data_IF_332956542239
#
_entry.id   IF_332956542239
#
_cell.length_a   1.000
_cell.length_b   1.000
_cell.length_c   1.000
_cell.angle_alpha   90.00
_cell.angle_beta   90.00
_cell.angle_gamma   90.00
#
_symmetry.space_group_name_H-M   'P 1'
#
loop_
_entity.id
_entity.type
_entity.pdbx_description
1 polymer ?
#
# COMPACT_ATOMS: atom_id res chain seq x y z
N UNK A 1 2.66 -1.65 -40.09
CA UNK A 1 2.18 -0.78 -39.81
C UNK A 1 1.17 -1.30 -38.83
N UNK A 2 1.24 -0.66 -37.96
CA UNK A 2 0.75 -1.69 -36.86
C UNK A 2 -1.25 -0.20 -36.35
N UNK A 3 -1.53 -0.66 -36.85
CA UNK A 3 -2.98 0.49 -36.99
C UNK A 3 -4.11 0.41 -35.43
N UNK A 4 -3.19 -1.24 -34.47
CA UNK A 4 -3.61 -1.23 -33.74
C UNK A 4 -3.07 0.10 -31.86
N UNK A 5 -2.35 0.80 -32.32
CA UNK A 5 -1.43 1.94 -31.23
C UNK A 5 -2.72 2.63 -30.90
N UNK A 6 -3.14 3.51 -32.08
CA UNK A 6 -3.72 4.69 -31.97
C UNK A 6 -5.45 4.24 -30.87
N UNK A 7 -6.33 3.03 -31.11
CA UNK A 7 -7.33 2.87 -29.86
C UNK A 7 -6.62 2.29 -28.33
N UNK A 8 -5.61 1.91 -28.99
CA UNK A 8 -5.27 1.62 -27.02
C UNK A 8 -4.70 3.18 -26.64
N UNK A 9 -4.05 3.94 -27.35
CA UNK A 9 -3.95 5.52 -26.42
C UNK A 9 -4.99 6.30 -25.74
N UNK A 10 -5.92 5.85 -26.72
CA UNK A 10 -7.07 6.92 -26.66
C UNK A 10 -7.92 5.50 -25.24
N UNK A 11 -7.89 4.34 -25.20
CA UNK A 11 -8.34 4.16 -23.77
C UNK A 11 -7.73 4.29 -22.78
N UNK A 12 -6.32 4.32 -22.72
CA UNK A 12 -5.86 4.64 -21.70
C UNK A 12 -6.02 6.10 -21.04
N UNK A 13 -6.39 6.85 -21.69
CA UNK A 13 -6.33 8.68 -21.98
C UNK A 13 -7.78 8.51 -21.01
N UNK A 14 -8.87 7.53 -21.52
CA UNK A 14 -9.85 7.71 -21.03
C UNK A 14 -10.25 6.69 -19.10
N UNK A 15 -9.54 5.84 -19.31
CA UNK A 15 -8.96 4.97 -17.62
C UNK A 15 -8.57 5.91 -17.26
N UNK A 16 -7.48 6.82 -17.62
CA UNK A 16 -6.67 7.21 -16.44
C UNK A 16 -7.78 8.78 -16.54
N UNK A 17 -8.57 9.48 -17.28
CA UNK A 17 -9.14 10.58 -16.79
C UNK A 17 -10.48 9.99 -15.55
N UNK A 18 -11.08 8.76 -15.94
CA UNK A 18 -12.10 8.21 -14.92
C UNK A 18 -11.03 8.05 -13.52
N UNK A 19 -9.89 7.52 -13.28
CA UNK A 19 -8.96 7.29 -12.22
C UNK A 19 -9.03 8.51 -11.83
N UNK A 20 -8.80 9.34 -12.31
CA UNK A 20 -8.48 10.86 -11.72
C UNK A 20 -10.04 11.27 -11.42
N UNK A 21 -11.07 11.09 -11.68
CA UNK A 21 -12.32 11.09 -11.42
C UNK A 21 -12.70 11.08 -10.32
N UNK A 22 -12.70 9.82 -10.06
CA UNK A 22 -13.18 9.02 -8.95
C UNK A 22 -12.29 9.15 -7.74
N UNK A 23 -10.94 9.33 -8.34
CA UNK A 23 -9.67 9.80 -6.77
C UNK A 23 -10.09 10.98 -6.36
N UNK A 24 -10.43 11.87 -7.08
CA UNK A 24 -10.74 13.11 -6.91
C UNK A 24 -12.12 13.55 -5.79
N UNK A 25 -13.02 12.79 -6.34
CA UNK A 25 -14.36 12.78 -6.00
C UNK A 25 -14.19 11.94 -4.55
N UNK A 26 -13.37 11.10 -4.24
CA UNK A 26 -13.21 10.33 -3.05
C UNK A 26 -12.12 11.34 -2.06
N UNK A 27 -11.38 11.66 -2.07
CA UNK A 27 -10.24 12.78 -1.88
C UNK A 27 -10.76 14.27 -1.76
N UNK A 28 -11.75 14.75 -2.55
CA UNK A 28 -12.56 16.11 -1.71
C UNK A 28 -13.41 15.46 -0.81
N UNK A 29 -14.37 14.23 -1.21
CA UNK A 29 -15.25 14.01 0.30
C UNK A 29 -14.68 13.83 1.75
N UNK A 30 -13.49 13.37 1.32
CA UNK A 30 -12.71 12.94 2.82
C UNK A 30 -12.51 14.60 3.64
N UNK A 31 -11.75 15.25 2.51
CA UNK A 31 -10.79 16.26 3.17
C UNK A 31 -12.19 17.84 3.58
N UNK A 32 -13.54 17.33 2.94
CA UNK A 32 -14.42 17.84 3.44
C UNK A 32 -15.52 17.37 4.72
N UNK A 33 -15.16 15.99 5.12
CA UNK A 33 -15.42 15.75 6.47
C UNK A 33 -14.34 15.32 7.29
N UNK A 34 -13.25 15.67 6.89
CA UNK A 34 -12.36 15.31 8.26
C UNK A 34 -12.30 16.25 9.31
N UNK A 35 -12.10 15.77 10.47
CA UNK A 35 -12.11 17.04 11.41
C UNK A 35 -10.59 17.97 11.45
N UNK A 36 -11.15 19.14 11.37
CA UNK A 36 -10.35 20.35 11.07
C UNK A 36 -9.35 20.43 12.57
N UNK A 37 -8.29 19.84 12.44
CA UNK A 37 -6.66 19.62 13.41
C UNK A 37 -6.36 21.35 12.90
N UNK A 38 -5.84 21.70 11.51
CA UNK A 38 -5.38 22.97 11.15
C UNK A 38 -5.53 23.77 9.46
N UNK A 39 -6.01 24.61 9.55
CA UNK A 39 -5.95 25.09 8.32
C UNK A 39 -5.11 25.20 7.67
N UNK A 40 -3.76 25.13 7.78
CA UNK A 40 -2.45 24.86 7.00
C UNK A 40 -2.30 23.87 6.65
N UNK A 41 -2.84 22.50 6.92
CA UNK A 41 -2.28 21.01 7.51
C UNK A 41 -3.57 20.96 5.46
N UNK A 42 -5.26 21.44 5.83
CA UNK A 42 -5.84 21.20 4.88
C UNK A 42 -5.74 21.96 3.61
N UNK A 43 -4.69 23.17 3.78
CA UNK A 43 -4.20 23.73 2.36
C UNK A 43 -3.40 23.23 1.62
N UNK A 44 -2.29 23.10 2.72
CA UNK A 44 -1.00 22.03 2.07
C UNK A 44 -1.82 20.61 1.71
N UNK A 45 -2.84 19.74 2.09
CA UNK A 45 -3.71 18.20 1.47
C UNK A 45 -3.64 18.94 0.29
N UNK A 46 -4.79 20.55 -0.17
CA UNK A 46 -5.60 20.40 -1.37
C UNK A 46 -4.26 20.85 -2.25
N UNK A 47 -3.30 22.04 -1.54
CA UNK A 47 -2.19 22.06 -2.81
C UNK A 47 -1.44 20.95 -3.50
N UNK A 48 -1.54 20.29 -2.75
CA UNK A 48 -0.64 18.68 -3.72
C UNK A 48 -1.63 17.33 -4.19
N UNK A 49 -2.78 18.25 -3.90
CA UNK A 49 -4.15 17.14 -4.57
C UNK A 49 -3.63 16.40 -6.05
N UNK A 50 -3.71 17.28 -6.55
CA UNK A 50 -3.98 17.41 -8.17
C UNK A 50 -2.50 16.78 -8.66
N UNK A 51 -1.14 16.38 -8.02
CA UNK A 51 -0.05 16.12 -7.83
C UNK A 51 0.00 15.03 -7.50
N UNK A 52 -0.45 14.38 -6.65
CA UNK A 52 -0.49 12.58 -5.96
C UNK A 52 -1.97 11.78 -6.38
N UNK A 53 -3.03 12.69 -7.04
CA UNK A 53 -4.03 12.04 -7.70
C UNK A 53 -3.56 11.97 -9.54
N UNK A 54 -2.77 12.44 -10.19
CA UNK A 54 -2.06 12.34 -11.57
C UNK A 54 -1.13 11.20 -11.59
N UNK A 55 -0.29 11.29 -10.29
CA UNK A 55 0.19 10.52 -9.86
C UNK A 55 0.00 8.83 -10.07
N UNK A 56 -0.65 9.03 -8.96
CA UNK A 56 -1.57 7.72 -8.89
C UNK A 56 -2.18 6.61 -9.77
N UNK A 57 -3.20 7.53 -10.28
CA UNK A 57 -3.92 7.25 -11.94
C UNK A 57 -2.89 7.06 -12.75
N UNK A 58 -1.97 7.43 -13.19
CA UNK A 58 -1.02 7.14 -14.00
C UNK A 58 0.05 5.85 -13.42
N UNK A 59 0.12 5.66 -12.28
CA UNK A 59 1.38 4.58 -11.91
C UNK A 59 0.20 3.29 -11.72
N UNK A 60 -1.27 3.30 -11.32
CA UNK A 60 -2.06 2.62 -11.25
C UNK A 60 -2.33 1.84 -12.93
N UNK A 61 -2.47 2.81 -14.09
CA UNK A 61 -2.83 2.66 -15.31
C UNK A 61 -1.26 1.53 -15.97
N UNK A 62 -0.60 2.33 -15.66
CA UNK A 62 0.72 1.75 -16.21
C UNK A 62 0.86 0.10 -15.37
N UNK A 63 0.66 -0.09 -14.60
CA UNK A 63 0.88 -1.28 -13.73
C UNK A 63 -0.13 -2.28 -14.15
N UNK A 64 -1.55 -1.72 -14.32
CA UNK A 64 -2.47 -2.54 -14.78
C UNK A 64 -2.01 -3.15 -16.34
N UNK A 65 -1.51 -2.26 -17.36
CA UNK A 65 -1.17 -2.54 -18.73
C UNK A 65 0.24 -3.46 -18.63
N UNK A 66 0.97 -3.04 -17.67
CA UNK A 66 2.21 -3.75 -17.11
C UNK A 66 1.88 -5.41 -17.02
N UNK A 67 0.44 -6.14 -16.87
CA UNK A 67 -0.01 -6.94 -16.17
C UNK A 67 1.30 -7.79 -15.25
N UNK A 68 1.80 -7.31 -14.52
CA UNK A 68 2.91 -7.98 -13.58
C UNK A 68 2.04 -8.00 -12.68
N UNK A 69 1.12 -7.21 -12.10
CA UNK A 69 0.30 -7.18 -10.77
C UNK A 69 -0.66 -8.84 -10.85
N UNK A 70 -1.21 -9.12 -9.64
CA UNK A 70 -2.19 -10.00 -9.71
C UNK A 70 -3.35 -9.24 -9.38
N UNK A 71 -3.58 -8.03 -9.41
CA UNK A 71 -4.20 -7.38 -8.73
C UNK A 71 -5.33 -6.85 -10.09
N UNK A 72 -6.86 -6.61 -9.90
CA UNK A 72 -7.76 -6.51 -11.17
C UNK A 72 -7.83 -4.82 -10.84
N UNK A 73 -7.69 -4.14 -11.88
CA UNK A 73 -8.02 -2.46 -11.48
C UNK A 73 -9.48 -2.46 -11.44
N UNK A 74 -10.06 -1.32 -10.90
CA UNK A 74 -11.64 -1.47 -10.93
C UNK A 74 -11.44 0.29 -10.99
N UNK A 75 -11.35 0.58 -12.44
CA UNK A 75 -11.33 1.75 -13.12
C UNK A 75 -12.55 2.94 -12.60
N UNK A 76 -14.15 2.13 -11.82
CA UNK A 76 -14.81 3.41 -11.81
C UNK A 76 -14.42 3.67 -9.98
N UNK A 77 -14.33 2.86 -9.78
CA UNK A 77 -13.95 3.01 -8.20
C UNK A 77 -12.60 3.46 -7.57
N UNK A 78 -11.58 3.59 -8.23
CA UNK A 78 -10.39 3.82 -8.76
C UNK A 78 -9.75 2.83 -7.63
N UNK A 79 -9.92 1.53 -7.33
CA UNK A 79 -9.43 0.33 -6.67
C UNK A 79 -8.27 -0.46 -7.30
N UNK A 80 -7.55 -1.18 -6.16
CA UNK A 80 -7.61 -2.62 -6.70
C UNK A 80 -8.19 -3.66 -6.06
N UNK A 81 -8.95 -4.78 -7.28
CA UNK A 81 -9.73 -5.58 -6.83
C UNK A 81 -9.16 -7.26 -6.80
N UNK A 82 -9.67 -7.83 -5.49
CA UNK A 82 -8.65 -9.17 -5.41
C UNK A 82 -9.91 -10.38 -4.77
N UNK A 83 -9.70 -11.70 -5.21
CA UNK A 83 -10.72 -12.46 -4.66
C UNK A 83 -10.11 -12.44 -2.79
N UNK A 84 -11.15 -12.30 -2.15
CA UNK A 84 -11.28 -12.17 -0.44
C UNK A 84 -10.94 -13.98 -0.20
N UNK A 85 -10.24 -14.35 0.80
CA UNK A 85 -10.43 -15.23 1.34
C UNK A 85 -11.30 -15.36 2.61
N UNK A 86 -11.83 -16.40 2.72
CA UNK A 86 -13.22 -16.63 3.22
C UNK A 86 -12.39 -16.65 5.00
N UNK A 87 -10.78 -17.37 5.06
CA UNK A 87 -10.58 -17.19 6.58
C UNK A 87 -9.23 -16.26 6.96
N UNK A 88 -8.67 -15.66 7.69
CA UNK A 88 -7.78 -15.41 7.76
C UNK A 88 -6.48 -15.57 8.49
N UNK A 89 -6.81 -17.15 8.29
CA UNK A 89 -5.49 -17.92 8.29
C UNK A 89 -4.52 -17.39 7.11
N UNK A 90 -4.59 -16.36 6.05
CA UNK A 90 -3.36 -15.71 5.62
C UNK A 90 -2.15 -15.15 6.33
N UNK A 91 -2.76 -14.81 7.65
CA UNK A 91 -2.38 -14.11 8.48
C UNK A 91 -1.66 -14.62 9.79
N UNK A 92 -2.04 -16.48 9.91
CA UNK A 92 -1.55 -17.06 10.95
C UNK A 92 0.00 -17.45 10.40
N UNK A 93 0.82 -16.01 10.84
CA UNK A 93 2.00 -16.23 10.79
C UNK A 93 2.57 -16.06 12.25
N UNK A 94 4.16 -17.12 12.49
CA UNK A 94 4.44 -16.45 14.11
C UNK A 94 4.97 -15.71 14.24
N UNK A 95 4.82 -14.61 14.86
CA UNK A 95 5.60 -13.53 15.38
C UNK A 95 7.33 -13.86 15.41
N UNK A 96 7.43 -14.73 15.58
CA UNK A 96 9.13 -14.73 15.49
C UNK A 96 9.91 -15.24 14.23
N UNK A 97 9.09 -15.90 12.99
CA UNK A 97 9.25 -16.02 11.80
C UNK A 97 8.85 -14.83 10.93
N UNK A 98 8.34 -13.71 11.55
CA UNK A 98 8.01 -11.95 10.80
C UNK A 98 9.49 -11.68 11.44
N UNK A 99 9.77 -11.41 12.23
CA UNK A 99 11.00 -10.57 13.24
C UNK A 99 12.19 -11.23 12.40
N UNK A 100 12.33 -12.30 12.35
CA UNK A 100 14.24 -13.06 11.56
C UNK A 100 13.50 -13.06 9.94
N UNK A 101 12.45 -12.80 9.48
CA UNK A 101 12.60 -12.24 8.00
C UNK A 101 13.10 -11.11 7.91
N UNK A 102 12.65 -10.07 8.51
CA UNK A 102 12.90 -8.60 8.90
C UNK A 102 14.32 -8.27 8.80
N UNK A 103 14.84 -9.11 10.27
CA UNK A 103 16.25 -9.43 10.83
C UNK A 103 17.18 -9.83 9.96
N UNK A 104 16.97 -10.23 8.63
CA UNK A 104 17.42 -10.91 7.92
C UNK A 104 17.55 -10.47 6.76
N UNK A 105 16.64 -9.44 6.17
CA UNK A 105 16.45 -8.37 5.37
C UNK A 105 17.77 -7.16 6.22
N UNK A 106 17.04 -6.63 6.91
CA UNK A 106 18.04 -5.50 7.26
C UNK A 106 19.81 -5.76 7.03
N UNK A 107 19.83 -6.89 7.77
CA UNK A 107 21.46 -7.52 7.85
C UNK A 107 22.40 -7.61 6.48
N UNK A 108 21.14 -7.93 5.36
CA UNK A 108 21.92 -8.54 3.92
C UNK A 108 22.27 -7.17 3.52
N UNK A 109 21.16 -6.02 3.42
CA UNK A 109 20.94 -5.35 2.37
C UNK A 109 20.91 -3.90 2.61
N UNK A 110 21.15 -4.01 4.69
CA UNK A 110 21.68 -2.67 4.82
C UNK A 110 21.31 -0.76 4.30
N UNK A 111 20.84 -0.93 3.38
CA UNK A 111 20.56 0.45 2.32
C UNK A 111 19.41 0.05 1.68
N UNK A 112 19.65 -1.10 0.76
CA UNK A 112 18.67 -1.14 -0.26
C UNK A 112 16.73 -1.65 -0.14
N UNK A 113 16.77 -1.65 1.19
CA UNK A 113 15.45 -2.22 2.06
C UNK A 113 14.75 -0.85 2.03
N UNK A 114 15.46 0.46 1.76
CA UNK A 114 14.27 2.10 2.10
C UNK A 114 13.47 1.79 0.75
N UNK A 115 12.74 2.23 1.35
CA UNK A 115 10.86 2.00 0.55
C UNK A 115 10.59 0.71 0.05
N UNK A 116 10.79 0.37 0.64
CA UNK A 116 10.43 -1.32 0.62
C UNK A 116 8.80 -1.32 1.17
N UNK A 117 7.93 -1.73 0.22
CA UNK A 117 6.79 -1.64 0.66
C UNK A 117 6.17 -2.72 0.97
N UNK A 118 5.93 -2.68 2.67
CA UNK A 118 5.42 -3.51 3.97
C UNK A 118 4.08 -3.48 4.37
N UNK A 119 3.37 -4.53 4.30
CA UNK A 119 2.34 -4.91 5.08
C UNK A 119 2.36 -5.14 6.72
N UNK A 120 1.42 -4.61 7.25
CA UNK A 120 0.98 -4.00 8.87
C UNK A 120 -0.20 -4.07 8.86
N UNK A 121 -0.72 -5.45 10.07
CA UNK A 121 -2.00 -5.80 10.86
C UNK A 121 -2.39 -4.63 11.58
N UNK A 122 -3.26 -3.86 10.65
CA UNK A 122 -4.05 -2.43 11.84
C UNK A 122 -5.39 -3.39 12.23
N UNK A 123 -5.78 -3.42 13.49
CA UNK A 123 -7.17 -4.25 14.13
C UNK A 123 -7.43 -5.08 13.07
N UNK A 124 -8.19 -5.29 12.04
CA UNK A 124 -9.27 -5.89 11.46
C UNK A 124 -9.18 -5.80 10.08
N UNK A 125 -7.59 -5.56 9.49
CA UNK A 125 -7.51 -5.34 8.05
C UNK A 125 -5.52 -4.79 8.20
N UNK A 126 -5.26 -4.98 7.09
CA UNK A 126 -4.03 -4.72 6.59
C UNK A 126 -3.54 -3.70 6.08
N UNK A 127 -2.91 -2.98 6.14
CA UNK A 127 -2.72 -1.38 5.36
C UNK A 127 -1.10 -1.86 4.71
N UNK A 128 -0.82 -0.87 3.89
CA UNK A 128 0.25 -0.74 3.25
C UNK A 128 0.99 0.70 3.77
N UNK A 129 2.49 0.35 3.97
CA UNK A 129 3.43 1.83 4.70
C UNK A 129 4.65 0.83 4.11
N UNK A 130 5.46 1.59 3.99
CA UNK A 130 7.07 1.81 3.36
C UNK A 130 8.21 2.13 4.79
N UNK A 131 9.05 0.89 4.07
CA UNK A 131 10.61 1.12 5.65
C UNK A 131 10.86 3.03 4.77
N UNK A 132 10.96 3.66 5.85
CA UNK A 132 12.24 4.81 5.84
C UNK A 132 12.90 5.52 6.58
N UNK A 133 13.01 4.72 7.37
CA UNK A 133 14.46 3.89 8.11
C UNK A 133 14.99 3.02 8.74
N UNK A 134 16.52 2.92 8.76
CA UNK A 134 16.91 1.62 9.22
C UNK A 134 18.02 2.24 10.53
N UNK A 135 17.22 1.21 11.91
CA UNK A 135 18.40 1.48 12.79
C UNK A 135 18.89 0.01 13.25
N UNK A 136 20.28 -0.10 12.59
CA UNK A 136 20.59 -1.36 12.80
C UNK A 136 21.40 -1.44 13.94
N UNK A 137 21.75 -0.70 14.72
CA UNK A 137 22.45 -1.09 16.43
C UNK A 137 20.91 -1.56 17.09
N UNK A 138 20.48 -0.63 16.87
CA UNK A 138 19.00 -1.00 18.03
C UNK A 138 17.92 -2.06 17.19
N UNK A 139 18.69 -3.05 15.88
CA UNK A 139 17.98 -3.31 15.27
C UNK A 139 16.24 -3.59 15.35
N UNK A 140 15.88 -2.36 14.52
CA UNK A 140 14.55 -1.50 14.61
C UNK A 140 14.36 -0.87 12.94
N UNK A 141 12.96 -1.11 12.62
CA UNK A 141 12.76 -0.33 11.50
C UNK A 141 11.88 0.82 11.40
N UNK A 142 11.59 1.78 10.85
CA UNK A 142 10.64 2.72 11.30
C UNK A 142 10.07 2.51 9.62
N UNK A 143 8.81 2.69 9.69
CA UNK A 143 7.74 2.92 8.61
C UNK A 143 7.28 4.76 8.77
N UNK A 144 7.01 5.18 7.71
CA UNK A 144 6.72 6.42 7.48
C UNK A 144 5.07 6.81 7.66
N UNK A 145 4.22 6.06 7.73
CA UNK A 145 3.14 6.20 9.07
C UNK A 145 2.93 5.69 9.97
N UNK A 146 3.84 4.53 10.51
CA UNK A 146 3.37 3.35 11.60
C UNK A 146 3.81 3.07 12.81
N UNK A 147 5.21 4.12 12.30
CA UNK A 147 6.76 4.44 13.14
C UNK A 147 7.35 3.10 13.10
N UNK A 148 8.14 2.99 14.36
CA UNK A 148 9.35 2.04 14.75
C UNK A 148 8.55 1.01 15.20
N UNK A 149 9.17 -0.20 14.48
CA UNK A 149 8.98 -1.96 15.28
C UNK A 149 10.65 -1.93 15.26
N UNK A 150 10.12 -2.44 17.10
CA UNK A 150 11.26 -3.27 16.68
C UNK A 150 11.43 -4.72 16.33
N UNK A 151 12.67 -5.41 15.77
CA UNK A 151 12.81 -6.52 15.20
C UNK A 151 13.69 -7.60 16.06
N UNK A 152 13.65 -7.18 17.71
CA UNK A 152 14.30 -8.42 18.75
C UNK A 152 13.21 -8.51 19.81
N UNK A 153 11.86 -7.85 20.09
CA UNK A 153 11.60 -7.84 20.96
C UNK A 153 9.94 -7.61 20.69
N UNK A 154 9.15 -8.62 20.71
CA UNK A 154 7.56 -8.64 20.39
C UNK A 154 6.82 -7.57 20.97
N UNK A 155 6.17 -7.21 20.63
CA UNK A 155 5.30 -5.88 20.81
C UNK A 155 4.38 -6.10 21.78
N UNK A 156 4.51 -5.88 22.97
CA UNK A 156 3.40 -6.03 23.87
C UNK A 156 2.06 -5.40 23.58
N UNK A 157 2.14 -4.32 23.17
CA UNK A 157 0.86 -3.74 22.34
C UNK A 157 0.16 -4.45 20.80
N UNK A 158 -0.37 -4.84 20.64
CA UNK A 158 -0.77 -5.70 19.46
C UNK A 158 -1.73 -4.63 18.40
N UNK A 159 -1.85 -3.54 18.56
CA UNK A 159 -3.07 -2.34 17.94
C UNK A 159 -1.96 -2.27 16.37
N UNK A 160 -0.86 -2.43 16.40
CA UNK A 160 -0.39 -2.78 15.13
C UNK A 160 0.65 -3.61 15.38
N UNK A 161 0.93 -4.34 14.00
CA UNK A 161 1.94 -5.62 14.19
C UNK A 161 2.19 -5.71 12.35
N UNK A 162 3.79 -5.50 12.18
CA UNK A 162 4.59 -6.63 11.14
C UNK A 162 3.81 -7.62 11.02
N UNK A 163 3.73 -8.27 9.25
CA UNK A 163 3.33 -9.06 8.79
C UNK A 163 4.19 -9.06 7.63
N UNK A 164 4.92 -10.75 7.41
CA UNK A 164 5.94 -10.49 6.25
C UNK A 164 5.28 -10.35 5.06
N UNK A 165 5.84 -10.61 4.14
CA UNK A 165 4.80 -9.71 2.86
C UNK A 165 5.10 -11.44 1.90
N UNK A 166 3.89 -11.72 2.04
CA UNK A 166 3.77 -12.74 1.02
C UNK A 166 2.56 -12.23 0.09
N UNK A 167 2.17 -13.29 -1.16
CA UNK A 167 1.50 -13.23 -2.40
C UNK A 167 0.09 -12.84 -1.39
N UNK A 168 -0.46 -13.37 -0.98
CA UNK A 168 -1.37 -13.75 0.18
C UNK A 168 -1.78 -11.94 0.75
N UNK A 169 -0.89 -11.97 1.57
CA UNK A 169 -0.83 -11.04 2.46
C UNK A 169 -0.79 -9.33 1.40
N UNK A 170 0.05 -9.16 0.95
CA UNK A 170 0.17 -8.21 -0.10
C UNK A 170 -1.11 -8.04 -1.07
N UNK A 171 -1.95 -9.26 -1.67
CA UNK A 171 -3.38 -9.18 -2.34
C UNK A 171 -4.08 -8.13 -1.24
N UNK A 172 -3.96 -8.96 0.16
CA UNK A 172 -5.13 -8.43 0.94
C UNK A 172 -4.94 -7.21 1.06
N UNK A 173 -4.16 -6.62 1.62
CA UNK A 173 -3.87 -5.36 1.88
C UNK A 173 -4.16 -4.49 0.26
N UNK A 174 -3.74 -4.80 -0.73
CA UNK A 174 -4.30 -3.72 -1.53
C UNK A 174 -5.60 -3.77 -1.97
N UNK A 175 -6.19 -4.82 -2.11
CA UNK A 175 -7.45 -4.84 -2.00
C UNK A 175 -8.45 -4.72 -0.80
N UNK A 176 -8.08 -3.92 0.61
CA UNK A 176 -8.18 -3.63 1.45
C UNK A 176 -9.37 -4.46 2.38
N UNK A 177 -9.05 -6.21 1.85
CA UNK A 177 -9.60 -6.80 2.25
C UNK A 177 -9.41 -7.24 4.38
N UNK A 178 -10.96 -6.98 4.63
CA UNK A 178 -10.98 -7.39 6.04
C UNK A 178 -11.76 -8.78 6.65
N UNK A 179 -11.06 -8.55 8.01
CA UNK A 179 -12.38 -9.94 8.84
C UNK A 179 -12.43 -9.26 10.12
N UNK A 180 -13.42 -9.92 10.78
CA UNK A 180 -13.81 -9.66 11.98
C UNK A 180 -13.03 -10.68 12.93
N UNK A 181 -12.69 -10.57 14.37
CA UNK A 181 -12.05 -11.65 15.50
C UNK A 181 -11.06 -12.20 14.51
N UNK A 182 -10.06 -12.31 15.21
CA UNK A 182 -8.64 -12.80 14.63
C UNK A 182 -8.77 -14.08 15.07
N UNK A 183 -9.98 -14.79 15.41
CA UNK A 183 -9.94 -16.46 15.98
C UNK A 183 -10.99 -17.03 14.85
N UNK A 184 -12.19 -16.89 14.92
CA UNK A 184 -12.89 -17.00 13.93
C UNK A 184 -12.88 -16.54 12.48
N UNK A 185 -12.09 -15.19 11.82
CA UNK A 185 -12.37 -14.77 10.92
C UNK A 185 -13.30 -14.82 10.02
N UNK A 186 -14.58 -14.13 10.48
CA UNK A 186 -15.35 -13.88 9.34
C UNK A 186 -15.21 -13.02 8.75
N UNK A 187 -15.38 -12.84 7.25
CA UNK A 187 -15.09 -12.14 5.99
C UNK A 187 -16.13 -10.96 6.21
N UNK A 188 -15.00 -9.81 6.39
CA UNK A 188 -16.03 -8.37 6.10
C UNK A 188 -16.11 -8.08 4.86
N UNK A 189 -16.85 -6.97 4.55
CA UNK A 189 -16.62 -6.14 3.68
C UNK A 189 -14.93 -5.24 3.59
N UNK A 190 -14.85 -5.12 2.11
CA UNK A 190 -13.34 -4.48 1.97
C UNK A 190 -13.43 -2.76 2.81
N UNK A 191 -12.43 -2.52 2.59
CA UNK A 191 -11.89 -1.06 3.21
C UNK A 191 -11.24 -0.23 2.07
N UNK A 192 -12.09 0.68 1.36
CA UNK A 192 -10.84 1.45 0.38
C UNK A 192 -9.80 2.05 0.69
N UNK A 193 -8.47 1.78 -0.12
CA UNK A 193 -7.30 1.90 0.69
C UNK A 193 -7.18 3.47 0.43
N UNK A 194 -6.37 4.26 1.34
CA UNK A 194 -6.10 5.70 0.84
C UNK A 194 -5.36 6.12 0.14
N UNK A 195 -5.32 6.88 -0.83
CA UNK A 195 -4.84 7.05 -1.82
C UNK A 195 -3.06 6.98 -2.08
N UNK A 196 -2.44 7.21 -0.67
CA UNK A 196 -0.90 6.84 -0.05
C UNK A 196 -0.88 5.22 -0.50
N UNK A 197 -1.57 4.55 0.24
CA UNK A 197 -1.72 3.00 -0.10
C UNK A 197 -1.94 2.50 -1.42
N UNK A 198 -2.83 3.18 -2.33
CA UNK A 198 -2.86 2.96 -3.33
C UNK A 198 -1.72 3.38 -4.44
N UNK A 199 -1.12 4.37 -3.97
CA UNK A 199 -0.20 5.03 -4.38
C UNK A 199 1.02 4.29 -4.17
N UNK A 200 1.84 3.83 -3.12
CA UNK A 200 2.57 2.34 -2.93
C UNK A 200 1.94 1.25 -3.46
N UNK A 201 1.25 0.65 -3.94
CA UNK A 201 0.99 -0.10 -4.31
C UNK A 201 1.46 -0.47 -5.81
N UNK A 202 1.53 0.18 -6.31
CA UNK A 202 2.30 0.77 -7.86
C UNK A 202 3.94 0.58 -7.31
N UNK A 203 4.24 0.69 -6.16
CA UNK A 203 5.65 0.20 -5.97
C UNK A 203 6.22 -1.40 -5.68
N UNK A 204 5.08 -2.02 -5.60
CA UNK A 204 5.09 -3.46 -4.86
C UNK A 204 5.93 -4.77 -6.23
N UNK A 205 7.03 -5.09 -5.86
CA UNK A 205 8.05 -5.98 -6.54
C UNK A 205 7.27 -7.38 -6.69
N UNK A 206 5.88 -8.20 -7.64
CA UNK A 206 5.18 -9.22 -7.32
C UNK A 206 5.99 -10.28 -7.61
N UNK A 207 7.34 -9.98 -7.55
CA UNK A 207 8.16 -11.26 -8.11
C UNK A 207 9.40 -11.12 -6.42
N UNK A 208 9.34 -10.56 -6.23
CA UNK A 208 10.58 -10.19 -4.93
C UNK A 208 9.96 -9.47 -4.22
N UNK A 209 9.48 -9.56 -2.85
CA UNK A 209 9.29 -8.70 -2.15
C UNK A 209 10.41 -8.51 -0.89
N UNK A 210 11.50 -8.58 -1.22
CA UNK A 210 12.72 -8.05 -0.63
C UNK A 210 13.72 -7.11 -1.15
N UNK A 211 12.67 -6.36 -2.15
CA UNK A 211 13.60 -5.30 -2.39
C UNK A 211 12.79 -4.26 -3.17
N UNK A 212 12.35 -3.00 -2.90
CA UNK A 212 11.82 -2.04 -3.64
C UNK A 212 11.86 -2.29 -5.31
N UNK A 213 10.91 -1.96 -6.02
CA UNK A 213 11.19 -1.66 -7.52
C UNK A 213 11.85 -0.51 -7.64
N UNK A 214 13.11 -0.52 -8.60
CA UNK A 214 14.02 0.49 -9.39
C UNK A 214 13.56 1.16 -9.51
N UNK A 215 12.04 1.74 -9.83
CA UNK A 215 11.09 2.94 -9.96
C UNK A 215 11.69 4.58 -9.40
N UNK A 216 11.91 5.26 -9.25
CA UNK A 216 12.56 6.20 -8.68
C UNK A 216 11.78 6.50 -7.26
N UNK A 217 12.81 6.82 -6.53
CA UNK A 217 12.62 7.50 -4.63
C UNK A 217 11.39 8.07 -4.63
N UNK A 218 9.99 7.91 -3.89
CA UNK A 218 8.76 8.38 -4.13
C UNK A 218 9.48 9.18 -2.91
N UNK A 219 9.13 10.58 -2.86
CA UNK A 219 9.33 11.56 -1.87
C UNK A 219 8.11 10.95 -1.19
N UNK A 220 8.17 10.91 -0.05
CA UNK A 220 7.23 10.24 1.02
C UNK A 220 6.98 10.83 1.86
N UNK A 221 7.34 12.90 1.93
CA UNK A 221 7.55 13.45 3.30
C UNK A 221 6.22 14.41 3.18
N UNK A 222 5.35 13.97 2.51
CA UNK A 222 3.92 15.16 2.63
C UNK A 222 2.78 14.15 3.08
N UNK A 223 2.25 13.06 2.97
CA UNK A 223 1.06 12.37 3.01
C UNK A 223 0.93 12.04 4.74
#
# INVERSE_FOLDING_TARGET
MTQSSFWQTNKQNNDFAELCNALYEREVHLLANTEMTSIQYMQGRLKSLPYYINKTANLMTQVNEQGHSPLTLDIQNATWSAKQASKLSVLSQSEEDVLSWYTRLISQTNKASLGLVVPILKADHIVLDSIDRIDAEKKRIRTNVSGWFSLIETNVDHSLSLLKPTKKVMLSACAGHRWQDRMKAIKLRPVIPSLRELLISCAIDWQNFKQPLAVNPLPFKAL
#
